data_IF_529946658765
#
_entry.id   IF_529946658765
#
_cell.length_a   1.000
_cell.length_b   1.000
_cell.length_c   1.000
_cell.angle_alpha   90.00
_cell.angle_beta   90.00
_cell.angle_gamma   90.00
#
_symmetry.space_group_name_H-M   'P 1'
#
loop_
_entity.id
_entity.type
_entity.pdbx_description
1 polymer ?
#
# COMPACT_ATOMS: atom_id res chain seq x y z
N UNK A 1 -33.05 -12.50 -13.82
CA UNK A 1 -31.90 -11.67 -13.61
C UNK A 1 -31.60 -11.46 -11.71
N UNK A 2 -30.88 -11.84 -11.51
CA UNK A 2 -30.58 -11.79 -9.92
C UNK A 2 -30.51 -9.86 -9.68
N UNK A 3 -31.68 -9.49 -8.92
CA UNK A 3 -31.62 -8.20 -8.03
C UNK A 3 -30.32 -8.04 -6.69
N UNK A 4 -29.65 -7.63 -6.80
CA UNK A 4 -28.64 -6.93 -5.86
C UNK A 4 -29.61 -5.98 -4.81
N UNK A 5 -30.74 -6.42 -4.04
CA UNK A 5 -31.67 -5.41 -3.30
C UNK A 5 -31.00 -6.14 -2.07
N UNK A 6 -29.84 -5.18 -1.71
CA UNK A 6 -29.91 -5.45 0.17
C UNK A 6 -28.31 -5.00 0.08
N UNK A 7 -28.07 -5.15 1.59
CA UNK A 7 -26.57 -4.63 2.16
C UNK A 7 -25.99 -6.31 1.90
N UNK A 8 -24.71 -5.72 1.42
CA UNK A 8 -23.87 -7.06 1.02
C UNK A 8 -22.31 -6.65 1.76
N UNK A 9 -21.99 -8.05 2.39
CA UNK A 9 -20.66 -7.73 2.88
C UNK A 9 -19.24 -8.70 2.15
N UNK A 10 -18.70 -7.90 1.32
CA UNK A 10 -17.91 -8.60 0.20
C UNK A 10 -16.38 -8.31 1.11
N UNK A 11 -15.86 -9.50 1.01
CA UNK A 11 -14.25 -9.74 1.63
C UNK A 11 -13.16 -9.93 0.86
N UNK A 12 -12.40 -8.71 0.81
CA UNK A 12 -11.13 -8.91 -0.59
C UNK A 12 -9.84 -9.63 0.45
N UNK A 13 -8.82 -10.06 -0.22
CA UNK A 13 -7.91 -10.55 0.46
C UNK A 13 -6.95 -10.56 -0.43
N UNK A 14 -5.34 -10.13 -0.37
CA UNK A 14 -4.15 -9.70 -1.17
C UNK A 14 -3.39 -10.58 -0.37
N UNK A 15 -2.74 -11.27 -0.94
CA UNK A 15 -1.12 -11.44 -1.16
C UNK A 15 -0.26 -10.86 -1.58
N UNK A 16 0.48 -10.00 -1.10
CA UNK A 16 1.21 -9.11 -1.53
C UNK A 16 2.88 -9.68 -1.92
N UNK A 17 3.14 -10.94 -1.70
CA UNK A 17 3.57 -11.64 -1.94
C UNK A 17 3.88 -12.12 -3.16
N UNK A 18 2.57 -12.28 -3.98
CA UNK A 18 2.59 -12.35 -5.80
C UNK A 18 2.30 -11.58 -5.90
N UNK A 19 2.43 -10.16 -5.61
CA UNK A 19 1.98 -8.78 -6.51
C UNK A 19 3.36 -8.98 -7.84
N UNK A 20 3.05 -8.43 -9.25
CA UNK A 20 3.89 -8.60 -10.13
C UNK A 20 4.93 -7.12 -9.97
N UNK A 21 4.50 -5.82 -9.52
CA UNK A 21 4.72 -4.97 -9.10
C UNK A 21 5.15 -4.35 -8.02
N UNK A 22 5.87 -5.06 -7.86
CA UNK A 22 5.99 -4.91 -6.03
C UNK A 22 7.37 -4.06 -6.05
N UNK A 23 6.75 -2.90 -5.62
CA UNK A 23 8.07 -1.91 -5.55
C UNK A 23 9.25 -2.41 -4.81
N UNK A 24 10.36 -2.57 -5.36
CA UNK A 24 11.99 -3.05 -4.97
C UNK A 24 12.30 -2.55 -3.25
N UNK A 25 12.21 -3.88 -2.21
CA UNK A 25 12.80 -3.49 -1.58
C UNK A 25 14.08 -3.04 -1.73
N UNK A 26 15.12 -2.75 -2.53
CA UNK A 26 16.25 -2.21 -2.48
C UNK A 26 16.21 -0.97 -1.92
N UNK A 27 15.19 0.03 -2.35
CA UNK A 27 14.99 1.12 -1.80
C UNK A 27 15.26 1.21 -0.52
N UNK A 28 14.65 0.36 0.25
CA UNK A 28 14.21 0.64 1.70
C UNK A 28 15.33 0.05 2.63
N UNK A 29 15.88 -1.25 1.92
CA UNK A 29 17.33 -1.66 2.40
C UNK A 29 18.54 -1.38 1.83
N UNK A 30 18.76 0.25 1.98
CA UNK A 30 20.20 0.85 1.15
C UNK A 30 21.34 0.38 1.83
N UNK A 31 21.43 -0.37 2.77
CA UNK A 31 22.95 -1.03 3.17
C UNK A 31 23.26 -2.75 2.88
N UNK A 32 22.53 -3.45 2.43
CA UNK A 32 22.74 -4.50 1.46
C UNK A 32 23.23 -4.86 0.32
N UNK A 33 24.42 -4.89 -0.09
CA UNK A 33 25.47 -5.11 -1.12
C UNK A 33 25.03 -6.42 -1.62
N UNK A 34 24.80 -6.99 -1.84
CA UNK A 34 24.30 -8.59 -2.55
C UNK A 34 23.43 -9.15 -3.04
N UNK A 35 24.22 -8.12 -4.62
CA UNK A 35 23.26 -8.45 -6.28
C UNK A 35 24.89 -9.05 -7.07
N UNK A 36 25.33 -10.31 -6.09
CA UNK A 36 26.13 -11.25 -6.97
C UNK A 36 25.53 -12.52 -7.47
N UNK A 37 24.81 -12.56 -8.95
CA UNK A 37 24.95 -14.16 -9.97
C UNK A 37 23.78 -15.06 -9.06
N UNK A 38 23.19 -14.77 -8.30
CA UNK A 38 22.39 -16.92 -7.64
C UNK A 38 21.25 -16.38 -8.37
N UNK A 39 21.20 -17.37 -9.20
CA UNK A 39 20.09 -17.85 -9.45
C UNK A 39 18.76 -18.60 -9.01
N UNK A 40 19.44 -18.38 -7.49
CA UNK A 40 18.19 -18.73 -6.65
C UNK A 40 17.63 -17.81 -5.70
N UNK A 41 16.07 -16.94 -5.86
CA UNK A 41 15.37 -17.25 -5.56
C UNK A 41 15.39 -16.18 -4.31
N UNK A 42 15.59 -14.83 -4.69
CA UNK A 42 16.18 -13.97 -3.10
C UNK A 42 14.60 -14.11 -2.93
N UNK A 43 15.43 -14.30 -1.07
CA UNK A 43 14.27 -14.69 -0.55
C UNK A 43 13.07 -13.26 0.10
N UNK A 44 11.61 -13.58 -0.28
CA UNK A 44 11.13 -12.05 -0.07
C UNK A 44 11.36 -12.06 1.59
N UNK A 45 12.01 -11.13 1.88
CA UNK A 45 12.14 -10.69 2.93
C UNK A 45 11.13 -10.32 4.09
N UNK A 46 9.87 -9.72 3.17
CA UNK A 46 9.30 -9.19 3.46
C UNK A 46 8.16 -10.08 2.79
N UNK A 47 7.38 -10.77 4.06
CA UNK A 47 5.70 -11.48 3.40
C UNK A 47 4.69 -10.64 3.97
N UNK A 48 3.84 -9.81 3.06
CA UNK A 48 2.81 -8.97 3.47
C UNK A 48 1.40 -9.61 2.95
N UNK A 49 0.16 -9.86 3.87
CA UNK A 49 -0.86 -10.26 3.42
C UNK A 49 -1.93 -8.82 3.82
N UNK A 50 -2.78 -8.69 3.48
CA UNK A 50 -4.07 -7.67 3.42
C UNK A 50 -5.32 -8.44 3.41
N UNK A 51 -6.52 -8.71 4.63
CA UNK A 51 -7.90 -8.49 4.19
C UNK A 51 -8.19 -7.22 4.42
N UNK A 52 -9.96 -7.34 3.57
CA UNK A 52 -10.11 -5.95 3.47
C UNK A 52 -11.86 -6.55 3.78
N UNK A 53 -12.84 -6.28 4.74
CA UNK A 53 -14.03 -6.42 4.67
C UNK A 53 -15.20 -4.95 4.55
N UNK A 54 -16.02 -5.06 3.14
CA UNK A 54 -16.59 -3.97 3.05
C UNK A 54 -17.67 -4.24 2.82
N UNK A 55 -18.60 -3.64 3.52
CA UNK A 55 -20.34 -3.34 3.28
C UNK A 55 -20.83 -2.45 2.22
N UNK A 56 -21.78 -3.29 1.57
CA UNK A 56 -22.26 -1.93 0.27
C UNK A 56 -23.65 -1.94 0.77
N UNK A 57 -24.40 -0.89 0.61
CA UNK A 57 -25.51 -0.98 0.98
C UNK A 57 -26.01 0.34 -0.26
N UNK A 58 -27.35 0.14 -0.55
CA UNK A 58 -28.07 1.14 -1.64
C UNK A 58 -27.05 1.63 -2.78
N UNK A 59 -26.19 0.97 -2.92
CA UNK A 59 -25.22 0.89 -4.28
C UNK A 59 -24.17 1.62 -3.60
N UNK A 60 -23.72 2.39 -2.69
CA UNK A 60 -22.57 2.39 -2.05
C UNK A 60 -21.91 2.32 -0.77
N UNK A 61 -20.41 2.48 -0.85
CA UNK A 61 -19.85 1.74 0.30
C UNK A 61 -20.28 2.71 1.74
N UNK A 62 -20.82 1.77 2.72
CA UNK A 62 -21.03 1.82 3.75
C UNK A 62 -19.83 1.70 4.88
N UNK A 63 -19.42 0.75 4.86
CA UNK A 63 -18.13 0.64 5.40
C UNK A 63 -17.11 -0.24 4.66
N UNK A 64 -15.85 -0.27 5.53
CA UNK A 64 -14.90 -0.59 4.85
C UNK A 64 -13.47 -0.82 5.82
N UNK A 65 -13.37 -2.15 6.52
CA UNK A 65 -12.41 -1.98 7.55
C UNK A 65 -11.33 -3.29 6.82
N UNK A 66 -10.06 -2.63 6.79
CA UNK A 66 -9.42 -3.43 6.22
C UNK A 66 -7.66 -3.32 7.54
N UNK A 67 -7.19 -5.06 7.41
CA UNK A 67 -6.47 -5.28 8.26
C UNK A 67 -4.72 -5.60 7.21
N UNK A 68 -3.87 -5.08 7.42
CA UNK A 68 -2.29 -5.61 6.29
C UNK A 68 -1.34 -5.89 7.80
N UNK A 69 -0.52 -7.07 7.24
CA UNK A 69 0.15 -7.40 8.02
C UNK A 69 1.44 -7.70 7.45
N UNK A 70 2.92 -7.20 7.48
CA UNK A 70 3.76 -6.94 7.10
C UNK A 70 4.73 -7.63 7.92
N UNK A 71 5.57 -8.68 7.71
CA UNK A 71 6.52 -10.35 8.14
C UNK A 71 7.89 -9.77 7.67
N UNK A 72 8.88 -8.55 8.44
CA UNK A 72 9.94 -9.10 7.64
C UNK A 72 11.05 -9.65 8.55
N UNK A 73 11.59 -10.88 7.80
CA UNK A 73 12.19 -11.92 8.31
C UNK A 73 13.68 -12.11 7.82
N UNK A 74 14.75 -11.28 7.95
CA UNK A 74 15.99 -11.26 7.93
C UNK A 74 17.02 -12.24 7.69
N UNK A 75 16.80 -13.34 8.63
CA UNK A 75 17.89 -14.34 9.29
C UNK A 75 16.15 -15.99 9.73
N UNK A 76 16.59 -16.78 8.95
CA UNK A 76 16.11 -18.51 8.85
C UNK A 76 16.17 -18.81 10.24
N UNK A 77 16.75 -18.51 11.52
CA UNK A 77 16.36 -18.80 11.99
C UNK A 77 15.89 -18.79 13.91
N UNK A 78 14.87 -19.32 13.84
CA UNK A 78 13.83 -19.15 14.81
C UNK A 78 13.94 -18.39 15.73
N UNK A 79 13.24 -17.75 16.01
CA UNK A 79 13.08 -16.50 16.66
C UNK A 79 12.43 -14.69 16.82
N UNK A 80 12.88 -13.75 15.65
CA UNK A 80 12.48 -12.70 15.37
C UNK A 80 12.63 -12.32 14.27
N UNK A 81 11.10 -11.69 13.98
CA UNK A 81 11.01 -10.79 13.13
C UNK A 81 10.39 -9.68 12.86
N UNK A 82 10.46 -8.73 12.69
CA UNK A 82 9.79 -7.54 12.54
C UNK A 82 8.31 -7.47 11.95
N UNK A 83 7.03 -7.54 12.84
CA UNK A 83 5.62 -7.49 12.62
C UNK A 83 4.68 -5.85 12.36
N UNK A 84 5.24 -5.36 11.23
CA UNK A 84 4.24 -4.17 11.19
C UNK A 84 2.77 -4.34 10.77
N UNK A 85 1.57 -4.15 11.03
CA UNK A 85 0.27 -3.91 11.24
C UNK A 85 -0.38 -2.88 11.13
N UNK A 86 -0.82 -2.73 9.80
CA UNK A 86 -1.67 -1.05 9.72
C UNK A 86 -3.00 -1.44 9.44
N UNK A 87 -4.30 -1.08 10.52
CA UNK A 87 -5.18 -1.13 10.23
C UNK A 87 -5.57 0.05 9.65
N UNK A 88 -7.11 0.28 9.07
CA UNK A 88 -7.78 1.31 8.39
C UNK A 88 -9.37 0.79 8.47
N UNK A 89 -9.53 2.11 8.87
CA UNK A 89 -11.49 2.18 8.85
C UNK A 89 -12.33 3.49 8.03
N UNK A 90 -12.91 3.00 7.25
CA UNK A 90 -13.84 3.89 6.64
C UNK A 90 -15.50 3.38 7.07
N UNK A 91 -15.68 4.50 7.49
CA UNK A 91 -17.25 4.91 7.91
C UNK A 91 -18.08 5.99 7.24
N UNK A 92 -19.09 5.76 6.27
CA UNK A 92 -19.92 6.56 5.64
C UNK A 92 -20.88 7.07 6.70
N UNK A 93 -20.35 8.30 7.06
CA UNK A 93 -21.25 9.38 7.99
C UNK A 93 -22.70 10.19 7.69
N UNK A 94 -22.63 10.74 6.27
CA UNK A 94 -23.79 11.82 5.75
C UNK A 94 -23.48 12.27 4.79
N UNK A 95 -24.50 12.17 3.68
CA UNK A 95 -23.90 12.83 2.22
C UNK A 95 -24.68 14.27 2.62
N UNK A 96 -23.85 15.00 1.79
CA UNK A 96 -23.97 16.74 1.85
C UNK A 96 -24.57 17.04 0.58
N UNK A 97 -25.36 18.12 -0.15
CA UNK A 97 -25.23 18.50 -1.54
C UNK A 97 -25.12 19.70 -1.24
N UNK A 98 -23.57 20.08 -2.03
CA UNK A 98 -23.27 21.75 -1.89
C UNK A 98 -23.22 21.79 -3.52
N UNK A 99 -23.36 23.25 -3.65
CA UNK A 99 -23.26 23.82 -4.65
C UNK A 99 -22.22 24.24 -5.34
N UNK A 100 -21.46 23.54 -5.81
CA UNK A 100 -19.81 23.95 -6.28
C UNK A 100 -20.05 25.24 -7.21
N UNK A 101 -19.60 26.15 -7.34
CA UNK A 101 -19.58 28.03 -7.30
C UNK A 101 -18.13 28.37 -7.76
N UNK A 102 -17.14 27.52 -7.42
CA UNK A 102 -15.56 27.58 -7.45
C UNK A 102 -14.61 27.11 -8.91
N UNK A 103 -14.20 27.68 -9.68
CA UNK A 103 -13.54 27.53 -11.12
C UNK A 103 -12.55 27.03 -11.28
N UNK A 104 -12.06 26.22 -10.34
CA UNK A 104 -10.84 25.86 -9.98
C UNK A 104 -10.09 24.13 -9.34
N UNK A 105 -11.19 23.75 -9.89
CA UNK A 105 -11.04 22.23 -9.53
C UNK A 105 -10.64 21.53 -10.95
N UNK A 106 -8.91 21.19 -10.96
CA UNK A 106 -8.20 20.75 -12.01
C UNK A 106 -7.93 19.62 -11.54
N UNK A 107 -9.14 17.79 -12.27
CA UNK A 107 -8.84 16.85 -11.77
C UNK A 107 -7.71 16.39 -12.34
N UNK A 108 -6.76 16.31 -11.45
CA UNK A 108 -5.50 15.43 -11.63
C UNK A 108 -5.77 13.64 -11.58
N UNK A 109 -4.93 13.07 -12.84
CA UNK A 109 -5.10 12.02 -13.01
C UNK A 109 -3.82 11.32 -12.85
N UNK A 110 -3.52 10.87 -11.03
CA UNK A 110 -2.96 9.75 -10.98
C UNK A 110 -2.83 8.43 -11.05
N UNK A 111 -1.78 7.60 -10.59
CA UNK A 111 -2.49 5.89 -10.94
C UNK A 111 -2.20 5.73 -8.61
N UNK A 112 -3.18 4.86 -8.74
CA UNK A 112 -3.89 4.55 -7.07
C UNK A 112 -2.30 3.82 -6.59
N UNK A 113 -0.89 3.76 -7.03
CA UNK A 113 0.11 3.49 -6.71
C UNK A 113 0.71 3.84 -6.37
N UNK A 114 1.41 3.70 -4.72
CA UNK A 114 1.85 5.08 -3.83
C UNK A 114 3.42 5.43 -4.68
N UNK A 115 3.55 6.25 -4.78
CA UNK A 115 5.12 7.20 -5.41
C UNK A 115 5.87 7.64 -3.99
N UNK A 116 7.03 7.23 -4.47
CA UNK A 116 8.22 7.59 -3.56
C UNK A 116 8.47 8.83 -3.73
N UNK A 117 8.67 9.76 -2.85
CA UNK A 117 9.56 10.97 -3.07
C UNK A 117 10.87 10.76 -3.07
N UNK A 118 11.12 11.43 -4.45
CA UNK A 118 12.76 11.02 -5.00
C UNK A 118 13.77 12.51 -4.24
N UNK A 119 14.51 11.82 -3.54
CA UNK A 119 15.37 12.95 -2.80
C UNK A 119 16.22 14.40 -3.67
N UNK A 120 15.83 15.31 -3.86
CA UNK A 120 16.43 16.27 -4.57
C UNK A 120 17.68 16.33 -4.06
N UNK A 121 18.74 15.91 -4.54
CA UNK A 121 20.73 15.58 -4.65
C UNK A 121 20.51 17.09 -5.37
N UNK A 122 20.94 18.44 -4.38
CA UNK A 122 21.17 19.27 -4.34
C UNK A 122 22.67 19.27 -4.82
N UNK A 123 23.36 19.20 -5.50
CA UNK A 123 24.67 19.04 -6.41
C UNK A 123 25.33 20.28 -6.11
N UNK A 124 24.83 21.55 -5.68
CA UNK A 124 25.52 22.87 -5.19
C UNK A 124 26.04 22.60 -3.69
N UNK A 125 25.93 21.73 -2.47
CA UNK A 125 26.75 21.51 -1.99
C UNK A 125 27.96 21.02 -1.35
N UNK A 126 28.42 20.37 -2.81
CA UNK A 126 29.45 19.49 -2.45
C UNK A 126 31.42 20.50 -2.45
N UNK A 127 30.99 21.32 -3.08
CA UNK A 127 32.25 22.76 -3.03
C UNK A 127 32.34 23.62 -2.19
N UNK A 128 32.36 22.85 -0.60
CA UNK A 128 32.42 24.07 0.44
C UNK A 128 33.50 23.33 1.46
N UNK A 129 33.71 22.23 1.75
CA UNK A 129 34.64 22.01 2.48
C UNK A 129 36.44 21.22 1.77
N UNK A 130 37.07 21.79 1.10
CA UNK A 130 38.27 21.94 1.32
C UNK A 130 39.36 22.24 1.35
#
# INVERSE_FOLDING_TARGET
>A
GRSWQGMHTVRKTKDLSSCTERENVDTYLQGTPYATDFQSKSLPVVKGHQECEQVIGNGFLQTSSCNEKLVFRPFSSKGNGVVTTVTQKLIYSVTTTRSFTGNDYRPTTEPLLYQHEQPVIDATKVNQDS
#
